data_IF_457877707342
#
_entry.id   IF_457877707342
#
_cell.length_a   1.000
_cell.length_b   1.000
_cell.length_c   1.000
_cell.angle_alpha   90.00
_cell.angle_beta   90.00
_cell.angle_gamma   90.00
#
_symmetry.space_group_name_H-M   'P 1'
#
loop_
_entity.id
_entity.type
_entity.pdbx_description
1 polymer ?
#
# COMPACT_ATOMS: atom_id res chain seq x y z
N UNK A 1 2.60 6.39 -7.79
CA UNK A 1 3.05 5.12 -7.23
C UNK A 1 2.12 4.65 -6.47
N UNK A 2 2.42 3.09 -6.22
CA UNK A 2 1.28 2.39 -5.43
C UNK A 2 2.27 1.36 -4.54
N UNK A 3 1.64 1.60 -3.13
CA UNK A 3 2.21 1.16 -1.95
C UNK A 3 1.34 -0.13 -1.05
N UNK A 4 1.10 -1.20 -1.31
CA UNK A 4 0.39 -2.18 -0.10
C UNK A 4 1.25 -2.75 0.78
N UNK A 5 0.60 -2.84 2.18
CA UNK A 5 0.55 -4.45 2.92
C UNK A 5 -0.34 -5.35 3.05
N UNK A 6 0.36 -6.63 2.87
CA UNK A 6 -0.67 -7.72 3.28
C UNK A 6 -0.32 -8.23 3.87
N UNK A 7 -1.97 -9.23 4.00
CA UNK A 7 -1.49 -10.26 5.36
C UNK A 7 -1.01 -11.02 5.38
N UNK A 8 -0.96 -11.86 4.40
CA UNK A 8 0.18 -12.83 4.31
C UNK A 8 0.64 -13.05 2.64
N UNK A 9 1.32 -13.64 2.12
CA UNK A 9 1.84 -13.91 0.45
C UNK A 9 0.87 -14.80 -0.03
N UNK A 10 -0.08 -15.92 1.12
CA UNK A 10 -1.11 -17.02 0.18
C UNK A 10 -2.00 -16.82 -0.92
N UNK A 11 -2.29 -15.36 -1.07
CA UNK A 11 -3.35 -15.06 -1.84
C UNK A 11 -2.46 -14.88 -3.31
N UNK A 12 -1.56 -13.57 -2.83
CA UNK A 12 -0.56 -13.15 -3.74
C UNK A 12 -0.09 -14.19 -5.22
N UNK A 13 0.47 -15.30 -4.41
CA UNK A 13 1.44 -16.30 -4.67
C UNK A 13 0.39 -17.18 -5.42
N UNK A 14 -0.91 -17.97 -5.16
CA UNK A 14 -2.08 -18.35 -5.76
C UNK A 14 -2.36 -17.95 -7.04
N UNK A 15 -2.37 -16.47 -6.82
CA UNK A 15 -2.87 -15.86 -7.89
C UNK A 15 -2.33 -15.66 -8.85
N UNK A 16 -0.56 -15.74 -8.60
CA UNK A 16 0.61 -16.09 -10.09
C UNK A 16 0.31 -14.43 -10.29
N UNK A 17 0.82 -13.76 -9.11
CA UNK A 17 0.60 -12.01 -9.74
C UNK A 17 1.87 -11.95 -8.54
N UNK A 18 2.58 -12.53 -8.27
CA UNK A 18 3.66 -12.39 -7.47
C UNK A 18 4.67 -14.04 -7.58
N UNK A 19 4.73 -14.30 -8.69
CA UNK A 19 5.28 -16.32 -8.19
C UNK A 19 6.73 -16.23 -7.47
N UNK A 20 7.62 -15.09 -7.99
CA UNK A 20 8.71 -15.09 -6.86
C UNK A 20 9.18 -15.41 -5.36
N UNK A 21 7.69 -14.84 -5.22
CA UNK A 21 7.90 -15.02 -3.99
C UNK A 21 7.59 -16.26 -3.18
N UNK A 22 7.49 -17.28 -4.04
CA UNK A 22 7.46 -18.75 -3.77
C UNK A 22 8.80 -19.31 -3.23
N UNK A 23 10.20 -18.64 -2.99
CA UNK A 23 11.30 -18.88 -3.00
C UNK A 23 11.35 -18.58 -1.16
N UNK A 24 10.15 -17.87 -0.50
CA UNK A 24 10.16 -17.61 0.91
C UNK A 24 9.24 -18.21 1.20
N UNK A 25 8.39 -19.48 0.90
CA UNK A 25 7.65 -19.67 1.49
C UNK A 25 7.28 -20.44 2.78
N UNK A 26 8.49 -21.08 3.28
CA UNK A 26 8.96 -21.44 4.42
C UNK A 26 9.20 -20.64 5.43
N UNK A 27 9.74 -19.64 5.39
CA UNK A 27 10.42 -18.51 6.43
C UNK A 27 9.61 -17.33 6.85
N UNK A 28 8.68 -17.14 5.78
CA UNK A 28 7.94 -16.20 5.73
C UNK A 28 6.72 -15.82 6.14
N UNK A 29 5.62 -17.00 6.85
CA UNK A 29 4.40 -17.19 7.16
C UNK A 29 4.13 -15.98 8.35
N UNK A 30 5.19 -15.59 9.33
CA UNK A 30 5.47 -14.74 10.10
C UNK A 30 4.94 -13.53 9.97
N UNK A 31 5.13 -13.00 8.86
CA UNK A 31 5.73 -11.49 8.26
C UNK A 31 4.39 -10.96 7.23
N UNK A 32 4.28 -9.89 7.19
CA UNK A 32 3.63 -9.12 6.41
C UNK A 32 4.59 -8.52 5.15
N UNK A 33 4.03 -9.10 4.07
CA UNK A 33 4.90 -8.17 2.79
C UNK A 33 4.62 -6.52 2.74
N UNK A 34 5.28 -5.87 2.40
CA UNK A 34 4.90 -4.69 1.46
C UNK A 34 5.41 -4.55 0.11
N UNK A 35 4.71 -4.07 -0.77
CA UNK A 35 4.60 -4.51 -1.93
C UNK A 35 4.49 -3.34 -3.01
N UNK A 36 5.28 -3.23 -4.35
CA UNK A 36 4.93 -1.92 -4.90
C UNK A 36 4.74 -2.54 -6.30
N UNK A 37 4.40 -1.61 -7.00
CA UNK A 37 4.11 -1.64 -8.77
C UNK A 37 5.69 -1.43 -9.48
N UNK A 38 6.24 -2.02 -9.83
CA UNK A 38 7.48 -1.23 -10.96
C UNK A 38 6.96 -0.35 -11.93
N UNK A 39 8.18 0.10 -12.46
CA UNK A 39 7.97 0.79 -13.91
C UNK A 39 7.42 -0.18 -14.78
N UNK A 40 7.38 -1.30 -14.95
CA UNK A 40 7.58 -2.71 -16.06
C UNK A 40 6.08 -3.01 -15.48
N UNK A 41 5.16 -2.41 -14.40
CA UNK A 41 3.67 -3.16 -14.23
C UNK A 41 3.76 -4.37 -13.38
N UNK A 42 5.06 -4.56 -13.17
CA UNK A 42 4.86 -6.22 -12.35
C UNK A 42 5.34 -5.66 -10.90
N UNK A 43 4.24 -6.44 -9.89
CA UNK A 43 4.38 -6.58 -8.24
C UNK A 43 5.50 -7.18 -8.20
N UNK A 44 6.03 -5.73 -6.97
CA UNK A 44 7.51 -5.88 -6.34
C UNK A 44 7.83 -5.88 -5.13
N UNK A 45 8.13 -6.72 -4.26
CA UNK A 45 8.48 -7.09 -2.98
C UNK A 45 9.63 -5.70 -2.53
N UNK A 46 8.91 -4.90 -1.70
CA UNK A 46 9.52 -4.14 -0.70
C UNK A 46 10.43 -4.38 0.34
N UNK A 47 9.93 -5.28 1.21
CA UNK A 47 10.01 -5.38 2.57
C UNK A 47 9.20 -6.15 3.27
N UNK A 48 9.36 -6.78 4.46
CA UNK A 48 8.70 -7.36 5.33
C UNK A 48 8.53 -6.62 6.69
N UNK A 49 7.77 -6.72 7.06
CA UNK A 49 7.18 -6.37 8.45
C UNK A 49 6.36 -7.31 9.25
N UNK A 50 6.57 -7.17 10.96
CA UNK A 50 6.16 -8.10 11.84
C UNK A 50 4.55 -7.94 11.43
N UNK A 51 4.14 -7.00 11.89
CA UNK A 51 2.62 -6.89 12.38
C UNK A 51 1.45 -5.57 11.65
N UNK A 52 0.34 -5.24 11.97
CA UNK A 52 -0.46 -4.17 11.02
C UNK A 52 0.51 -2.80 11.41
N UNK A 53 0.25 -2.84 12.43
CA UNK A 53 1.27 -1.42 13.16
C UNK A 53 2.61 -1.31 12.51
N UNK A 54 3.36 -2.03 12.14
CA UNK A 54 4.50 -1.77 11.62
C UNK A 54 4.49 -1.87 10.19
N UNK A 55 3.36 -2.25 9.60
CA UNK A 55 3.20 -1.37 8.18
C UNK A 55 2.14 -0.50 8.14
N UNK A 56 1.62 -0.12 9.37
CA UNK A 56 1.32 1.68 9.07
C UNK A 56 2.14 2.96 8.68
N UNK A 57 3.15 2.37 9.89
CA UNK A 57 3.94 3.07 10.36
C UNK A 57 5.10 3.11 8.58
N UNK A 58 5.02 2.25 8.24
CA UNK A 58 5.99 1.62 7.47
C UNK A 58 5.32 2.43 5.87
N UNK A 59 4.28 2.52 5.85
CA UNK A 59 3.09 2.91 4.34
C UNK A 59 3.26 4.68 4.63
N UNK A 60 2.85 4.92 6.47
CA UNK A 60 3.10 6.61 5.82
C UNK A 60 4.65 6.66 5.61
N UNK A 61 5.73 6.16 6.20
CA UNK A 61 7.01 6.66 5.62
C UNK A 61 7.06 6.97 4.44
N UNK A 62 6.40 5.91 3.62
CA UNK A 62 7.47 5.59 2.22
C UNK A 62 5.85 6.70 1.17
N UNK A 63 4.88 7.03 1.97
CA UNK A 63 4.01 8.21 1.27
C UNK A 63 4.01 9.42 1.75
N UNK A 64 5.18 9.63 2.93
CA UNK A 64 6.37 11.14 3.10
C UNK A 64 7.46 10.77 1.72
N UNK A 65 8.04 9.93 1.37
CA UNK A 65 8.90 9.80 0.75
C UNK A 65 8.51 10.19 -1.23
N UNK A 66 7.11 9.56 -1.07
CA UNK A 66 6.16 9.75 -2.30
C UNK A 66 5.97 11.13 -2.84
N UNK A 67 5.45 11.93 -1.90
CA UNK A 67 4.70 13.33 -1.78
C UNK A 67 6.08 14.09 -2.28
N UNK A 68 6.33 14.69 -3.27
CA UNK A 68 7.02 15.56 -3.61
C UNK A 68 6.61 17.17 -2.83
N UNK A 69 7.42 17.76 -3.00
CA UNK A 69 7.15 19.45 -2.70
C UNK A 69 5.66 20.04 -3.44
N UNK A 70 5.58 19.55 -4.05
CA UNK A 70 4.63 20.54 -4.85
C UNK A 70 3.04 20.32 -4.51
N UNK A 71 2.67 21.06 -4.57
CA UNK A 71 1.11 21.62 -3.38
C UNK A 71 -0.30 20.10 -4.11
N UNK A 72 -0.09 20.01 -5.76
CA UNK A 72 -0.79 18.87 -6.40
C UNK A 72 -0.78 17.82 -6.14
N UNK A 73 -0.41 17.28 -4.77
CA UNK A 73 -0.44 15.27 -4.65
C UNK A 73 -2.08 14.78 -4.17
N UNK A 74 -2.52 14.02 -4.85
CA UNK A 74 -3.51 13.50 -4.86
C UNK A 74 -3.47 11.71 -4.07
N UNK A 75 -3.47 11.77 -2.70
CA UNK A 75 -3.66 10.25 -1.82
C UNK A 75 -4.97 9.52 -1.99
N UNK A 76 -4.85 8.40 -2.95
CA UNK A 76 -5.90 7.35 -2.20
C UNK A 76 -5.35 6.41 -1.41
N UNK A 77 -6.09 6.33 -0.09
CA UNK A 77 -5.81 5.14 0.77
C UNK A 77 -7.18 4.14 0.32
N UNK A 78 -6.45 2.98 0.54
CA UNK A 78 -7.23 1.84 0.08
C UNK A 78 -7.29 0.79 1.51
N UNK A 79 -8.36 -0.44 1.69
CA UNK A 79 -8.35 -1.20 2.02
C UNK A 79 -9.31 -2.32 1.96
N UNK A 80 -9.13 -3.54 2.58
CA UNK A 80 -9.90 -4.37 1.98
C UNK A 80 -11.01 -4.69 2.99
N UNK A 81 -10.84 -5.95 3.90
CA UNK A 81 -12.14 -6.33 4.84
C UNK A 81 -12.19 -5.33 6.21
N UNK A 82 -11.08 -4.82 6.50
CA UNK A 82 -10.68 -4.11 7.48
C UNK A 82 -10.48 -2.89 7.36
N UNK A 83 -10.88 -1.47 7.37
CA UNK A 83 -11.01 -0.12 7.50
C UNK A 83 -9.83 0.56 7.94
N UNK A 84 -10.00 0.05 9.86
CA UNK A 84 -9.21 0.62 10.98
C UNK A 84 -7.46 0.83 10.45
N UNK A 85 -6.66 0.17 9.64
CA UNK A 85 -5.80 0.22 8.88
C UNK A 85 -5.54 1.34 8.13
N UNK A 86 -6.21 2.16 7.64
CA UNK A 86 -6.58 2.97 6.35
C UNK A 86 -7.55 4.33 7.17
N UNK A 87 -8.03 4.25 8.21
CA UNK A 87 -8.47 5.50 8.75
C UNK A 87 -7.55 5.75 10.00
N UNK A 88 -6.30 4.72 10.24
CA UNK A 88 -5.03 5.13 11.11
C UNK A 88 -4.30 5.77 9.69
N UNK A 89 -3.80 5.41 8.50
CA UNK A 89 -2.94 6.16 8.12
C UNK A 89 -3.78 7.39 7.41
N UNK A 90 -4.99 7.92 7.09
CA UNK A 90 -5.72 8.87 7.01
C UNK A 90 -5.44 9.95 7.98
N UNK A 91 -5.69 9.39 9.02
CA UNK A 91 -5.19 10.30 10.34
C UNK A 91 -4.13 10.98 10.25
N UNK A 92 -2.87 9.78 10.63
CA UNK A 92 -1.53 10.28 10.11
C UNK A 92 -1.00 11.36 9.44
N UNK A 93 -1.54 10.69 8.25
CA UNK A 93 -1.22 11.98 7.15
C UNK A 93 -1.94 13.18 7.06
N UNK A 94 -3.29 13.60 7.41
CA UNK A 94 -3.77 14.84 7.89
C UNK A 94 -3.12 15.26 8.73
N UNK A 95 -2.69 14.68 10.35
CA UNK A 95 -2.16 15.44 10.78
C UNK A 95 -0.60 15.82 11.00
N UNK A 96 0.10 15.30 10.01
CA UNK A 96 1.29 15.65 9.46
C UNK A 96 1.13 17.12 8.72
N UNK A 97 1.45 18.16 9.22
CA UNK A 97 1.95 19.60 8.65
C UNK A 97 2.77 19.19 7.76
N UNK A 98 4.06 18.53 6.89
CA UNK A 98 4.68 18.27 6.58
C UNK A 98 4.20 17.89 5.02
N UNK A 99 3.08 17.33 5.42
CA UNK A 99 2.41 16.64 4.20
C UNK A 99 1.26 17.68 2.90
N UNK A 100 1.86 17.94 2.26
CA UNK A 100 0.51 18.89 0.91
C UNK A 100 0.16 18.63 0.23
N UNK A 101 -1.40 18.07 0.47
CA UNK A 101 -2.19 17.21 -0.39
C UNK A 101 -3.76 17.93 -0.71
N UNK A 102 -4.14 18.37 -1.98
CA UNK A 102 -5.35 18.55 -1.88
C UNK A 102 -6.71 18.28 -2.12
N UNK A 103 -6.15 16.31 -2.06
CA UNK A 103 -7.41 15.38 -2.38
C UNK A 103 -6.72 14.01 -1.30
N UNK A 104 -7.72 13.74 -0.42
CA UNK A 104 -7.32 12.52 0.07
C UNK A 104 -8.66 11.91 -0.01
N UNK A 105 -8.63 10.34 -0.64
CA UNK A 105 -9.71 9.45 -1.15
C UNK A 105 -9.77 8.69 -0.29
N UNK A 106 -10.12 7.90 0.74
CA UNK A 106 -10.38 6.55 0.95
C UNK A 106 -11.50 5.94 0.87
N UNK A 107 -10.84 4.16 0.40
CA UNK A 107 -11.99 3.68 -0.42
C UNK A 107 -11.60 1.81 -0.53
N UNK A 108 -12.92 1.29 -0.54
CA UNK A 108 -12.19 -0.09 -0.19
C UNK A 108 -12.11 -0.68 -1.85
N UNK A 109 -11.04 -1.42 -1.79
CA UNK A 109 -10.94 -2.13 -2.75
C UNK A 109 -11.50 -3.25 -3.35
N UNK A 110 -11.78 -3.73 -4.90
CA UNK A 110 -12.77 -4.73 -5.31
C UNK A 110 -13.06 -6.09 -4.61
N UNK A 111 -13.49 -7.07 -5.09
CA UNK A 111 -13.33 -8.17 -4.96
C UNK A 111 -12.46 -8.73 -5.92
N UNK A 112 -12.24 -8.92 -7.12
CA UNK A 112 -11.87 -9.30 -7.67
C UNK A 112 -9.57 -8.94 -7.61
N UNK A 113 -9.74 -7.58 -6.40
CA UNK A 113 -8.19 -7.08 -6.44
C UNK A 113 -8.06 -8.12 -5.19
N UNK A 114 -8.89 -8.11 -4.11
CA UNK A 114 -9.00 -8.98 -3.01
C UNK A 114 -8.95 -10.39 -3.24
N UNK A 115 -9.47 -11.55 -4.19
CA UNK A 115 -9.15 -12.20 -4.81
C UNK A 115 -7.94 -12.77 -5.00
N UNK A 116 -7.23 -11.79 -5.63
CA UNK A 116 -5.69 -11.93 -5.51
C UNK A 116 -4.91 -11.32 -4.29
N UNK A 117 -5.05 -10.47 -3.71
CA UNK A 117 -3.99 -9.43 -2.48
C UNK A 117 -3.87 -10.38 -1.23
N UNK A 118 -5.70 -10.95 -0.73
CA UNK A 118 -6.23 -10.81 0.28
C UNK A 118 -7.04 -10.12 1.12
N UNK A 119 -8.14 -10.22 1.52
CA UNK A 119 -8.94 -9.25 2.56
C UNK A 119 -8.34 -8.38 3.44
N UNK A 120 -7.28 -8.75 4.17
CA UNK A 120 -6.48 -8.19 4.98
C UNK A 120 -5.23 -7.29 4.36
N UNK A 121 -5.50 -6.66 3.00
CA UNK A 121 -4.50 -5.46 2.03
C UNK A 121 -4.68 -4.40 2.72
N UNK A 122 -4.45 -3.41 2.54
CA UNK A 122 -4.18 -1.98 2.74
C UNK A 122 -3.43 -1.35 2.05
N UNK A 123 -3.23 0.35 2.00
CA UNK A 123 -1.93 0.94 1.45
C UNK A 123 -2.61 2.65 0.85
N UNK A 124 -1.60 2.53 -0.09
CA UNK A 124 -1.52 4.12 -0.78
C UNK A 124 -1.29 4.18 -2.17
N UNK A 125 -1.88 5.21 -2.91
CA UNK A 125 -1.49 5.34 -4.01
C UNK A 125 -1.45 6.77 -4.08
N UNK A 126 -0.48 7.55 -4.40
CA UNK A 126 0.04 8.86 -4.11
C UNK A 126 0.34 9.10 -5.97
N UNK A 127 -0.66 10.62 -6.57
CA UNK A 127 -0.48 10.71 -7.91
C UNK A 127 0.36 12.02 -8.07
N UNK A 128 1.25 12.08 -8.78
CA UNK A 128 1.58 13.98 -8.58
C UNK A 128 0.69 14.24 -9.67
N UNK A 129 -0.02 15.20 -9.76
CA UNK A 129 -0.57 15.69 -10.81
C UNK A 129 0.21 16.24 -11.75
N UNK A 130 0.72 15.90 -12.73
CA UNK A 130 1.05 17.11 -13.75
C UNK A 130 -0.22 18.08 -14.25
N UNK A 131 0.89 19.10 -14.20
CA UNK A 131 -0.37 20.66 -14.39
C UNK A 131 -1.33 20.03 -15.45
N UNK A 132 -2.29 20.53 -14.90
CA UNK A 132 -3.43 20.18 -16.26
C UNK A 132 -2.99 21.93 -17.24
N UNK A 133 -2.16 21.90 -18.13
CA UNK A 133 -2.08 22.36 -18.68
C UNK A 133 -3.05 22.96 -19.47
#
# INVERSE_FOLDING_TARGET
>A
KFIAVLENFKYVFRGGRAPFLGRFISSIIRFMPILTIGSNGKVQLKKFVRNKESGIIEIFKQTKALISCSENNKIGIFYGSDISPALKLEKMIREDKSIKTDEIILTEITTIMVAHTGPGIFGVAVTNCPNLE
#
